data_IF_911701528226
#
_entry.id   IF_911701528226
#
_cell.length_a   1.000
_cell.length_b   1.000
_cell.length_c   1.000
_cell.angle_alpha   90.00
_cell.angle_beta   90.00
_cell.angle_gamma   90.00
#
_symmetry.space_group_name_H-M   'P 1'
#
loop_
_entity.id
_entity.type
_entity.pdbx_description
1 polymer ?
#
# COMPACT_ATOMS: atom_id res chain seq x y z
N UNK A 1 -7.31 -0.39 1.02
CA UNK A 1 -8.06 -0.82 -0.25
C UNK A 1 -6.83 -1.24 -0.84
N UNK A 2 -7.22 -2.40 -1.76
CA UNK A 2 -6.28 -2.56 -2.65
C UNK A 2 -6.52 -2.57 -4.21
N UNK A 3 -6.02 -2.05 -5.17
CA UNK A 3 -6.62 -2.16 -6.44
C UNK A 3 -6.22 -3.43 -7.24
N UNK A 4 -7.20 -4.32 -8.16
CA UNK A 4 -7.00 -5.15 -8.53
C UNK A 4 -5.65 -5.64 -9.34
N UNK A 5 -5.10 -6.95 -8.93
CA UNK A 5 -3.61 -7.37 -9.34
C UNK A 5 -2.49 -6.74 -8.79
N UNK A 6 -2.81 -5.83 -8.15
CA UNK A 6 -1.40 -5.01 -6.68
C UNK A 6 -0.57 -6.40 -6.25
N UNK A 7 -1.76 -6.89 -5.60
CA UNK A 7 -0.82 -8.34 -5.06
C UNK A 7 0.26 -8.75 -5.78
N UNK A 8 0.41 -9.05 -6.67
CA UNK A 8 0.73 -9.54 -8.13
C UNK A 8 2.40 -9.18 -8.60
N UNK A 9 1.85 -7.61 -8.55
CA UNK A 9 2.57 -6.28 -8.48
C UNK A 9 2.50 -6.17 -10.19
N UNK A 10 0.81 -6.18 -10.83
CA UNK A 10 0.66 -5.73 -12.37
C UNK A 10 1.54 -4.41 -12.86
N UNK A 11 1.97 -4.65 -13.83
CA UNK A 11 1.98 -3.54 -14.51
C UNK A 11 1.55 -3.52 -15.48
N UNK A 12 0.49 -3.61 -15.39
CA UNK A 12 -0.57 -3.54 -16.90
C UNK A 12 -1.69 -2.36 -16.08
N UNK A 13 -1.69 -1.12 -17.40
CA UNK A 13 -2.52 -0.08 -16.90
C UNK A 13 -3.70 -0.52 -16.70
N UNK A 14 -4.66 0.55 -15.88
CA UNK A 14 -5.68 0.31 -15.85
C UNK A 14 -7.02 1.53 -16.69
N UNK A 15 -6.87 1.40 -17.79
CA UNK A 15 -6.96 2.64 -18.79
C UNK A 15 -8.74 2.80 -18.52
N UNK A 16 -9.59 3.82 -19.04
CA UNK A 16 -10.71 4.47 -18.66
C UNK A 16 -11.31 3.88 -20.00
N UNK A 17 -12.21 3.31 -20.21
CA UNK A 17 -12.89 2.61 -21.63
C UNK A 17 -14.28 2.92 -21.69
N UNK A 18 -14.37 2.82 -22.62
CA UNK A 18 -16.50 3.12 -22.85
C UNK A 18 -16.81 1.97 -24.01
N UNK A 19 -18.25 1.86 -23.90
CA UNK A 19 -18.84 1.05 -25.23
C UNK A 19 -20.09 1.77 -25.85
N UNK A 20 -19.54 3.03 -26.04
CA UNK A 20 -20.30 4.04 -26.52
C UNK A 20 -20.46 4.67 -27.89
N UNK A 21 -21.14 4.27 -29.03
CA UNK A 21 -21.03 4.54 -30.45
C UNK A 21 -21.90 5.94 -30.81
N UNK A 22 -21.52 6.28 -31.91
CA UNK A 22 -22.11 7.54 -32.91
C UNK A 22 -21.89 8.60 -31.77
N UNK A 23 -22.62 10.07 -32.15
CA UNK A 23 -21.93 11.21 -31.28
C UNK A 23 -21.35 10.83 -29.76
N UNK A 24 -21.70 10.09 -29.28
CA UNK A 24 -21.67 9.97 -27.87
C UNK A 24 -20.08 9.50 -27.97
N UNK A 25 -19.86 8.79 -28.33
CA UNK A 25 -18.57 8.06 -28.66
C UNK A 25 -17.34 9.17 -28.60
N UNK A 26 -17.83 9.94 -29.65
CA UNK A 26 -16.95 11.02 -30.29
C UNK A 26 -16.77 12.25 -29.44
N UNK A 27 -17.98 12.54 -28.74
CA UNK A 27 -17.58 13.19 -27.59
C UNK A 27 -17.18 13.14 -26.12
N UNK A 28 -17.24 11.62 -25.52
CA UNK A 28 -16.42 10.55 -24.57
C UNK A 28 -15.16 10.77 -25.15
N UNK A 29 -14.56 10.68 -26.34
CA UNK A 29 -13.06 10.42 -26.42
C UNK A 29 -12.66 11.90 -26.54
N UNK A 30 -13.39 13.22 -27.64
CA UNK A 30 -12.81 14.70 -27.42
C UNK A 30 -12.54 15.04 -26.08
N UNK A 31 -13.85 14.84 -24.89
CA UNK A 31 -13.70 14.81 -23.74
C UNK A 31 -12.78 14.69 -23.15
N UNK A 32 -11.90 13.26 -23.21
CA UNK A 32 -11.45 12.59 -22.67
C UNK A 32 -9.94 13.41 -23.15
N UNK A 33 -9.77 13.91 -24.20
CA UNK A 33 -8.63 14.01 -24.78
C UNK A 33 -8.42 15.65 -24.01
N UNK A 34 -9.27 16.43 -23.99
CA UNK A 34 -9.72 17.69 -23.14
C UNK A 34 -8.88 17.65 -21.78
N UNK A 35 -9.60 16.85 -21.29
CA UNK A 35 -9.55 16.72 -19.45
C UNK A 35 -8.21 16.62 -19.63
N UNK A 36 -6.86 15.94 -20.34
CA UNK A 36 -5.68 15.25 -20.67
C UNK A 36 -4.88 16.41 -20.62
N UNK A 37 -5.35 17.41 -21.29
CA UNK A 37 -4.92 19.26 -21.66
C UNK A 37 -4.65 19.72 -20.29
N UNK A 38 -4.71 19.62 -19.44
CA UNK A 38 -4.46 20.22 -17.85
C UNK A 38 -3.17 19.41 -17.37
N UNK A 39 -2.59 18.22 -17.81
CA UNK A 39 -2.03 17.73 -17.27
C UNK A 39 -0.65 17.27 -17.55
N UNK A 40 0.73 18.33 -17.07
CA UNK A 40 1.69 18.94 -17.86
C UNK A 40 2.40 17.44 -18.80
N UNK A 41 1.98 16.66 -18.47
CA UNK A 41 2.62 15.33 -19.25
C UNK A 41 1.55 14.78 -20.73
N UNK A 42 0.76 15.98 -20.93
CA UNK A 42 0.21 15.71 -22.10
C UNK A 42 -0.84 17.01 -22.49
N UNK A 43 0.77 18.10 -22.10
CA UNK A 43 0.75 19.29 -22.89
C UNK A 43 0.80 19.41 -24.57
N UNK A 44 1.27 18.33 -24.58
CA UNK A 44 1.72 18.56 -26.14
C UNK A 44 0.57 17.53 -27.02
N UNK A 45 -0.01 18.58 -27.53
CA UNK A 45 -0.62 17.76 -29.12
C UNK A 45 -0.29 16.66 -29.49
N UNK A 46 1.10 16.33 -29.75
CA UNK A 46 1.21 14.68 -30.55
C UNK A 46 1.01 13.77 -29.36
N UNK A 47 1.33 14.18 -27.88
CA UNK A 47 0.94 12.65 -27.16
C UNK A 47 -0.29 13.05 -26.62
N UNK A 48 -1.37 14.05 -26.58
CA UNK A 48 -2.78 13.69 -26.53
C UNK A 48 -3.57 12.67 -27.22
N UNK A 49 -2.72 12.93 -28.90
CA UNK A 49 -3.05 12.00 -29.94
C UNK A 49 -3.13 10.50 -29.69
N UNK A 50 -1.93 10.32 -28.75
CA UNK A 50 -1.65 9.24 -28.36
C UNK A 50 -2.42 8.72 -27.19
N UNK A 51 -3.47 9.37 -26.86
CA UNK A 51 -4.30 8.74 -25.49
C UNK A 51 -5.42 7.64 -26.13
N UNK A 52 -4.89 6.51 -25.63
CA UNK A 52 -6.35 5.62 -25.90
C UNK A 52 -7.63 6.13 -26.35
N UNK A 53 -8.15 5.71 -27.62
CA UNK A 53 -10.09 5.88 -27.75
C UNK A 53 -10.83 5.35 -26.67
N UNK A 54 -11.21 5.79 -25.24
CA UNK A 54 -12.08 4.79 -24.62
C UNK A 54 -13.31 3.53 -25.15
N UNK A 55 -13.50 3.93 -26.45
CA UNK A 55 -14.06 3.19 -27.23
C UNK A 55 -13.36 1.77 -28.11
N UNK A 56 -12.02 2.00 -28.21
CA UNK A 56 -11.13 1.01 -28.83
C UNK A 56 -11.43 -0.19 -27.84
N UNK A 57 -11.97 -1.17 -28.63
CA UNK A 57 -11.54 -3.04 -27.33
C UNK A 57 -10.34 -3.05 -26.97
N UNK A 58 -9.24 -2.46 -28.04
CA UNK A 58 -7.85 -2.44 -27.31
C UNK A 58 -7.49 -2.01 -26.08
N UNK A 59 -8.03 -1.02 -25.78
CA UNK A 59 -7.99 -0.23 -24.83
C UNK A 59 -8.88 -1.07 -23.27
N UNK A 60 -10.22 -1.74 -23.60
CA UNK A 60 -10.55 -2.67 -22.55
C UNK A 60 -9.50 -3.97 -22.68
N UNK A 61 -8.77 -4.65 -23.37
CA UNK A 61 -8.14 -5.71 -23.97
C UNK A 61 -6.67 -5.26 -22.57
N UNK A 62 -6.00 -4.48 -22.91
CA UNK A 62 -5.14 -3.60 -22.12
C UNK A 62 -5.03 -3.67 -20.80
N UNK A 63 -6.26 -3.41 -20.22
CA UNK A 63 -6.81 -3.31 -18.78
C UNK A 63 -7.01 -4.55 -18.39
N UNK A 64 -7.53 -5.85 -18.70
CA UNK A 64 -7.81 -7.05 -18.59
C UNK A 64 -6.86 -8.01 -17.81
N UNK A 65 -6.87 -8.54 -16.89
CA UNK A 65 -6.19 -9.46 -16.54
C UNK A 65 -5.36 -10.35 -17.52
N UNK A 66 -3.89 -10.15 -18.04
CA UNK A 66 -3.61 -11.81 -18.97
C UNK A 66 -3.14 -12.47 -18.24
N UNK A 67 -2.93 -14.06 -18.71
CA UNK A 67 -2.64 -15.06 -18.42
C UNK A 67 -1.23 -15.05 -18.39
N UNK A 68 -0.86 -14.84 -17.08
CA UNK A 68 0.78 -14.78 -16.42
C UNK A 68 1.53 -15.37 -17.25
N UNK A 69 2.93 -14.74 -17.91
CA UNK A 69 3.84 -15.45 -18.86
C UNK A 69 4.53 -16.12 -17.51
N UNK A 70 4.75 -17.33 -17.71
CA UNK A 70 6.42 -18.14 -16.88
C UNK A 70 6.56 -17.01 -16.54
N UNK A 71 7.88 -16.28 -17.18
CA UNK A 71 8.62 -15.23 -17.13
C UNK A 71 8.31 -14.60 -15.80
N UNK A 72 7.03 -14.27 -15.16
CA UNK A 72 6.67 -13.15 -14.61
C UNK A 72 6.48 -13.85 -13.20
N UNK A 73 6.45 -15.29 -13.25
CA UNK A 73 5.85 -16.16 -12.36
C UNK A 73 6.93 -15.72 -10.57
N UNK A 74 8.05 -15.74 -10.69
CA UNK A 74 8.81 -15.38 -9.49
C UNK A 74 8.47 -13.77 -8.89
N UNK A 75 8.30 -12.93 -9.92
CA UNK A 75 7.99 -11.67 -9.37
C UNK A 75 7.03 -11.74 -8.76
N UNK A 76 5.64 -12.16 -8.98
CA UNK A 76 4.49 -12.12 -8.75
C UNK A 76 4.07 -12.91 -7.77
N UNK A 77 5.34 -14.02 -6.78
CA UNK A 77 5.15 -14.44 -6.15
C UNK A 77 5.85 -13.86 -5.01
N UNK A 78 6.83 -13.05 -5.05
CA UNK A 78 7.34 -12.25 -4.27
C UNK A 78 6.51 -11.28 -3.89
N UNK A 79 5.80 -10.60 -4.69
CA UNK A 79 4.91 -9.95 -4.54
C UNK A 79 3.64 -10.49 -3.65
N UNK A 80 3.00 -11.78 -3.58
CA UNK A 80 2.08 -12.59 -3.06
C UNK A 80 2.54 -12.36 -1.66
N UNK A 81 3.71 -13.04 -1.60
CA UNK A 81 4.68 -13.26 -0.27
C UNK A 81 4.39 -11.86 0.30
N UNK A 82 5.03 -10.87 -0.21
CA UNK A 82 4.79 -9.33 0.90
C UNK A 82 3.48 -8.86 0.95
N UNK A 83 2.56 -9.08 0.24
CA UNK A 83 1.13 -8.41 0.63
C UNK A 83 0.78 -9.89 1.50
N UNK A 84 0.73 -10.81 1.68
CA UNK A 84 0.53 -11.90 2.49
C UNK A 84 0.94 -11.83 4.09
N UNK A 85 2.07 -11.49 3.94
CA UNK A 85 2.86 -11.11 5.46
C UNK A 85 2.49 -9.78 5.65
N UNK A 86 2.33 -8.60 5.00
CA UNK A 86 1.44 -7.41 5.70
C UNK A 86 0.20 -7.49 5.91
N UNK A 87 -0.53 -8.47 5.38
CA UNK A 87 -1.78 -8.70 5.75
C UNK A 87 -2.54 -9.14 6.72
N UNK A 88 -0.96 -10.77 6.73
CA UNK A 88 -0.79 -10.99 8.27
C UNK A 88 -0.62 -10.55 9.56
N UNK A 89 0.15 -9.45 9.16
CA UNK A 89 0.78 -8.41 10.53
C UNK A 89 -0.52 -7.62 10.79
N UNK A 90 -1.26 -6.94 10.17
CA UNK A 90 -2.43 -6.47 10.01
C UNK A 90 -3.48 -6.69 10.56
N UNK A 91 -3.93 -7.92 10.13
CA UNK A 91 -5.30 -8.94 10.48
C UNK A 91 -5.07 -9.53 12.02
N UNK A 92 -3.74 -9.44 12.69
CA UNK A 92 -3.32 -10.27 13.79
C UNK A 92 -2.82 -9.65 14.85
N UNK A 93 -1.89 -8.51 14.23
CA UNK A 93 -1.73 -7.47 15.16
C UNK A 93 -2.06 -6.18 15.57
N UNK A 94 -3.04 -5.64 14.24
CA UNK A 94 -3.02 -4.43 14.38
C UNK A 94 -4.83 -4.01 14.58
N UNK A 95 -5.37 -4.81 13.59
CA UNK A 95 -7.05 -4.37 13.86
C UNK A 95 -7.75 -4.72 14.88
N UNK A 96 -7.64 -5.97 15.68
CA UNK A 96 -7.48 -6.37 16.87
C UNK A 96 -7.51 -4.69 17.80
N UNK A 97 -6.37 -4.19 17.62
CA UNK A 97 -6.28 -2.99 18.54
C UNK A 97 -6.48 -1.63 18.17
N UNK A 98 -7.29 -1.60 16.90
CA UNK A 98 -7.72 -0.36 16.16
C UNK A 98 -8.15 0.25 16.82
N UNK A 99 -9.79 -0.33 17.18
CA UNK A 99 -10.89 -0.02 18.06
C UNK A 99 -10.08 1.01 19.16
N UNK A 100 -10.73 2.35 19.15
CA UNK A 100 -10.16 3.41 20.12
C UNK A 100 -8.56 4.02 19.94
N UNK A 101 -7.89 3.76 18.51
CA UNK A 101 -6.33 3.91 18.83
C UNK A 101 -6.46 5.89 18.32
N UNK A 102 -5.49 6.07 18.27
CA UNK A 102 -5.33 7.43 18.21
C UNK A 102 -4.25 7.66 17.83
N UNK A 103 -3.88 8.79 16.79
CA UNK A 103 -2.38 9.30 16.55
C UNK A 103 -1.66 10.14 17.75
N UNK A 104 -0.14 9.17 17.82
CA UNK A 104 0.67 10.48 18.17
C UNK A 104 1.24 11.69 17.73
N UNK A 105 0.85 11.59 16.28
CA UNK A 105 1.98 12.43 15.56
C UNK A 105 2.90 11.51 14.67
N UNK A 106 3.42 12.56 13.90
CA UNK A 106 4.46 12.01 12.90
C UNK A 106 5.70 13.31 13.12
N UNK A 107 7.00 12.30 12.69
CA UNK A 107 8.50 13.31 13.04
C UNK A 107 8.88 13.51 11.66
N UNK A 108 9.35 14.51 10.63
CA UNK A 108 10.01 13.77 9.81
C UNK A 108 11.90 13.89 10.22
N UNK A 109 12.32 12.84 9.91
CA UNK A 109 13.54 12.20 10.04
C UNK A 109 14.74 12.60 8.90
N UNK A 110 13.91 12.74 7.92
CA UNK A 110 14.95 13.87 6.76
C UNK A 110 13.83 14.36 6.00
N UNK A 111 14.63 14.73 4.84
CA UNK A 111 13.72 15.38 3.54
C UNK A 111 12.39 14.23 2.57
N UNK A 112 13.25 13.03 2.96
CA UNK A 112 12.11 11.86 2.33
C UNK A 112 12.01 11.05 3.70
N UNK A 113 12.05 10.89 4.89
CA UNK A 113 11.69 10.26 5.78
C UNK A 113 11.35 10.55 6.85
N UNK A 114 10.48 9.76 7.56
CA UNK A 114 9.50 9.92 8.95
C UNK A 114 9.42 9.40 9.60
N UNK A 115 9.05 9.24 11.20
CA UNK A 115 8.78 8.18 12.32
C UNK A 115 6.85 8.97 12.55
N UNK A 116 6.47 7.58 12.35
CA UNK A 116 4.91 7.83 12.37
C UNK A 116 4.15 6.75 14.16
N UNK A 117 3.94 7.56 14.95
CA UNK A 117 3.26 6.92 16.28
C UNK A 117 1.42 6.99 16.35
N UNK A 118 1.22 6.13 16.73
CA UNK A 118 -0.35 5.40 17.57
C UNK A 118 -0.31 4.99 18.74
N UNK A 119 -0.95 5.31 19.24
CA UNK A 119 -1.46 4.79 20.55
C UNK A 119 -2.64 3.81 20.40
N UNK A 120 -2.51 2.62 20.13
CA UNK A 120 -3.73 1.96 20.09
C UNK A 120 -4.79 1.23 21.35
N UNK A 121 -5.83 0.63 20.90
CA UNK A 121 -7.04 0.65 22.38
C UNK A 121 -6.43 0.03 23.64
N UNK A 122 -5.96 -0.62 23.36
CA UNK A 122 -4.98 -1.42 24.25
C UNK A 122 -3.98 -0.53 24.98
N UNK A 123 -3.90 0.25 24.43
CA UNK A 123 -2.47 1.35 24.87
C UNK A 123 -1.33 1.09 24.74
N UNK A 124 -0.93 -0.08 23.91
CA UNK A 124 0.26 -0.35 23.42
C UNK A 124 0.51 0.60 22.09
N UNK A 125 1.44 0.89 21.78
CA UNK A 125 1.96 1.78 20.78
C UNK A 125 2.94 1.05 19.55
N UNK A 126 1.99 1.20 18.25
CA UNK A 126 2.17 1.21 17.10
C UNK A 126 3.38 2.18 16.47
N UNK A 127 4.46 1.86 16.01
CA UNK A 127 5.51 2.85 15.43
C UNK A 127 5.94 2.54 14.07
N UNK A 128 6.14 3.33 13.34
CA UNK A 128 6.29 3.06 11.73
C UNK A 128 7.83 4.03 11.33
N UNK A 129 8.93 3.26 10.87
CA UNK A 129 9.55 4.30 10.63
C UNK A 129 10.08 4.13 8.84
N UNK A 130 9.87 5.06 7.99
CA UNK A 130 9.61 5.08 6.57
C UNK A 130 10.55 5.79 5.79
N UNK A 131 11.58 5.52 5.21
CA UNK A 131 12.60 6.19 4.87
C UNK A 131 12.28 5.71 2.98
N UNK A 132 12.47 7.23 1.96
CA UNK A 132 11.79 7.27 0.96
C UNK A 132 13.30 7.31 0.30
N UNK A 133 14.11 7.98 0.82
CA UNK A 133 15.50 8.82 0.29
C UNK A 133 16.67 7.11 -0.24
N UNK A 134 17.70 7.37 -1.08
CA UNK A 134 18.31 6.65 -1.02
C UNK A 134 19.59 6.64 -0.33
N UNK A 135 19.32 7.11 0.94
CA UNK A 135 20.70 7.22 1.64
C UNK A 135 20.34 7.13 3.43
N UNK A 136 21.05 6.54 3.95
CA UNK A 136 20.33 6.46 5.16
C UNK A 136 20.02 7.74 6.09
N UNK A 137 18.79 7.29 7.16
CA UNK A 137 18.72 8.74 8.23
C UNK A 137 18.76 8.10 9.60
N UNK A 138 18.99 9.30 10.48
CA UNK A 138 19.45 9.12 11.69
C UNK A 138 18.18 8.64 12.27
N UNK A 139 17.37 8.32 12.99
CA UNK A 139 16.43 8.15 13.91
C UNK A 139 16.47 8.51 15.50
N UNK A 140 16.27 9.80 15.73
CA UNK A 140 16.33 10.79 16.49
C UNK A 140 15.87 9.91 17.90
N UNK A 141 14.48 9.43 18.33
CA UNK A 141 14.14 8.67 18.79
C UNK A 141 14.17 7.35 18.26
N UNK A 142 14.59 6.03 18.38
CA UNK A 142 14.64 4.87 18.05
C UNK A 142 13.04 4.43 19.44
N UNK A 143 12.33 3.53 17.99
CA UNK A 143 10.67 2.86 18.15
C UNK A 143 11.33 2.03 19.27
N UNK A 144 10.09 1.89 20.23
CA UNK A 144 10.43 1.19 21.41
C UNK A 144 9.42 -0.17 20.75
N UNK A 145 9.80 -1.07 21.33
CA UNK A 145 9.04 -2.45 21.07
C UNK A 145 9.61 -3.27 19.96
N UNK A 146 8.90 -4.46 19.65
CA UNK A 146 9.46 -5.47 19.04
C UNK A 146 8.80 -4.83 16.87
N UNK A 147 10.16 -5.51 16.04
CA UNK A 147 9.67 -5.32 14.68
C UNK A 147 8.97 -6.25 14.40
N UNK A 148 7.79 -6.01 13.75
CA UNK A 148 6.70 -6.81 13.24
C UNK A 148 6.26 -6.87 12.16
N UNK A 149 6.88 -6.43 11.28
CA UNK A 149 7.10 -6.00 9.87
C UNK A 149 7.94 -5.34 9.72
N UNK A 150 8.80 -5.58 8.23
CA UNK A 150 10.01 -4.78 7.97
C UNK A 150 9.92 -5.00 6.18
N UNK A 151 10.31 -4.03 5.66
CA UNK A 151 10.73 -4.20 4.06
C UNK A 151 11.93 -3.01 3.53
N UNK A 152 12.88 -3.77 2.68
CA UNK A 152 13.34 -4.81 1.94
C UNK A 152 13.79 -5.78 3.69
N UNK A 153 14.16 -6.94 3.33
CA UNK A 153 14.55 -8.15 4.42
C UNK A 153 15.79 -7.53 5.01
N UNK A 154 15.96 -7.91 6.19
CA UNK A 154 16.88 -7.55 7.01
C UNK A 154 17.27 -5.70 7.23
N UNK A 155 16.20 -5.02 6.84
CA UNK A 155 15.85 -3.45 7.62
C UNK A 155 15.81 -3.23 8.82
N UNK A 156 15.62 -4.43 9.44
CA UNK A 156 15.65 -4.13 11.08
C UNK A 156 17.06 -4.03 11.63
N UNK A 157 18.07 -4.24 11.17
CA UNK A 157 19.96 -4.45 11.45
C UNK A 157 19.83 -3.01 12.01
N UNK A 158 19.70 -2.13 10.66
CA UNK A 158 20.85 -1.25 10.51
C UNK A 158 19.31 0.17 11.51
N UNK A 159 17.99 -0.53 11.37
CA UNK A 159 17.04 0.47 12.39
C UNK A 159 17.42 0.09 13.97
N UNK A 160 17.67 -0.76 14.16
CA UNK A 160 17.96 -0.73 15.69
C UNK A 160 19.22 -0.19 16.12
N UNK A 161 20.25 0.09 14.97
CA UNK A 161 21.54 0.59 14.90
C UNK A 161 20.77 2.45 15.18
N UNK A 162 19.67 2.62 15.45
CA UNK A 162 18.93 4.09 14.75
C UNK A 162 18.84 4.42 13.51
N UNK A 163 19.95 3.48 12.57
CA UNK A 163 20.13 4.18 11.02
C UNK A 163 19.48 3.45 10.20
N UNK A 164 17.97 3.53 9.97
CA UNK A 164 17.58 2.73 8.44
C UNK A 164 18.18 3.01 7.44
N UNK A 165 18.64 1.98 7.02
CA UNK A 165 19.09 2.19 5.29
C UNK A 165 17.72 3.18 4.24
N UNK A 166 18.13 3.52 3.03
CA UNK A 166 17.07 4.09 2.18
C UNK A 166 16.34 2.77 1.47
N UNK A 167 15.53 4.10 1.22
CA UNK A 167 14.13 2.63 0.35
C UNK A 167 13.95 1.69 1.86
N UNK A 168 13.52 2.39 2.91
CA UNK A 168 12.88 1.13 3.89
C UNK A 168 11.40 1.70 4.51
N UNK A 169 11.45 0.42 4.77
CA UNK A 169 10.06 0.48 6.19
C UNK A 169 10.50 -0.57 7.09
N UNK A 170 9.78 0.09 8.34
CA UNK A 170 10.03 -0.78 9.95
C UNK A 170 8.79 -0.30 10.71
N UNK A 171 8.15 -1.54 11.24
CA UNK A 171 6.89 -1.29 12.08
C UNK A 171 7.36 -2.14 13.38
N UNK A 172 6.98 -1.59 14.74
CA UNK A 172 7.13 -1.92 15.81
C UNK A 172 5.96 -1.88 16.51
N UNK A 173 5.72 -2.90 17.22
CA UNK A 173 4.81 -2.55 18.59
C UNK A 173 4.93 -2.58 20.02
N UNK A 174 4.80 -2.14 21.17
CA UNK A 174 4.56 -2.33 22.12
C UNK A 174 4.08 -3.42 22.85
N UNK A 175 4.47 -3.70 23.66
CA UNK A 175 3.50 -4.99 25.12
C UNK A 175 4.25 -6.78 24.32
N UNK A 176 3.54 -7.40 24.66
CA UNK A 176 3.38 -8.87 24.56
C UNK A 176 2.81 -9.03 23.06
N UNK A 177 3.83 -9.37 21.85
CA UNK A 177 3.21 -9.27 20.73
C UNK A 177 3.39 -10.65 20.57
N UNK A 178 3.90 -11.67 20.93
CA UNK A 178 4.23 -13.07 20.88
C UNK A 178 2.88 -13.80 21.56
N UNK A 179 2.60 -13.63 23.18
CA UNK A 179 1.47 -13.96 23.37
C UNK A 179 0.00 -13.48 23.07
N UNK A 180 0.29 -12.24 22.40
CA UNK A 180 -1.34 -11.86 21.92
C UNK A 180 -1.70 -12.67 20.40
N UNK A 181 0.13 -12.52 19.39
CA UNK A 181 -0.42 -13.40 18.35
C UNK A 181 -0.77 -14.83 18.21
N UNK A 182 -0.75 -15.56 19.30
CA UNK A 182 -0.91 -16.79 19.98
C UNK A 182 -2.27 -16.88 20.25
N UNK A 183 -3.07 -15.91 20.87
CA UNK A 183 -4.48 -15.62 21.94
C UNK A 183 -4.85 -15.20 20.76
N UNK A 184 -4.73 -14.60 20.07
CA UNK A 184 -5.82 -13.77 19.06
C UNK A 184 -5.87 -14.45 17.44
N UNK A 185 -6.86 -14.74 16.97
CA UNK A 185 -7.28 -14.97 15.63
C UNK A 185 -8.32 -13.88 15.10
N UNK A 186 -8.14 -12.67 14.57
CA UNK A 186 -9.21 -12.01 13.70
C UNK A 186 -10.37 -12.60 12.69
N UNK A 187 -10.02 -14.08 12.68
CA UNK A 187 -10.78 -14.83 11.66
C UNK A 187 -11.86 -15.24 12.89
N UNK A 188 -11.62 -15.36 13.79
CA UNK A 188 -12.65 -15.69 15.25
C UNK A 188 -13.72 -14.78 15.07
N UNK A 189 -15.09 -15.01 14.78
CA UNK A 189 -15.69 -14.23 15.03
C UNK A 189 -16.59 -14.69 16.28
N UNK A 190 -16.06 -13.91 17.31
CA UNK A 190 -16.75 -13.58 18.61
C UNK A 190 -17.76 -12.78 18.33
N UNK A 191 -18.86 -13.37 19.29
CA UNK A 191 -20.58 -13.40 18.96
C UNK A 191 -20.11 -11.95 19.93
N UNK A 192 -20.96 -10.89 19.81
CA UNK A 192 -21.13 -9.62 20.67
C UNK A 192 -21.90 -10.06 21.50
N UNK A 193 -21.77 -10.49 22.73
CA UNK A 193 -22.16 -10.34 24.11
C UNK A 193 -23.01 -9.22 24.10
N UNK A 194 -24.37 -8.91 23.70
CA UNK A 194 -25.46 -7.46 23.69
C UNK A 194 -26.06 -7.17 23.16
N UNK A 195 -27.07 -8.43 22.69
CA UNK A 195 -28.18 -7.92 22.40
C UNK A 195 -29.25 -9.75 22.11
N UNK A 196 -29.44 -9.37 23.50
CA UNK A 196 -31.03 -9.71 23.82
C UNK A 196 -31.23 -9.23 24.80
N UNK A 197 -32.23 -8.27 24.57
CA UNK A 197 -33.44 -7.71 25.44
C UNK A 197 -34.74 -8.06 24.75
#
# INVERSE_FOLDING_TARGET
>A
MLFMEEQYGSKQPFLFFTDYHDELADAVRNGRRKEFSNFSAFSDEKRRAQIPDPNDKLTFESSSPNVANKEDELDRLEWRHFYRSALTVRAKLIMPRLKGAKSLGANLTGEKALVARWKLGDGETLSIALNLADVPVTLSDAPEGKVIFETPPRAQDRAYEGEPSGRTFVAWLTGDVNEYASAHDARRLQPTEGQRK
#
